data_IF_191761941969
#
_entry.id   IF_191761941969
#
_cell.length_a   1.000
_cell.length_b   1.000
_cell.length_c   1.000
_cell.angle_alpha   90.00
_cell.angle_beta   90.00
_cell.angle_gamma   90.00
#
_symmetry.space_group_name_H-M   'P 1'
#
loop_
_entity.id
_entity.type
_entity.pdbx_description
1 polymer ?
#
# COMPACT_ATOMS: atom_id res chain seq x y z
N UNK A 1 -9.99 -1.10 5.84
CA UNK A 1 -9.10 -0.25 4.70
C UNK A 1 -8.49 0.71 5.41
N UNK A 2 -7.35 0.79 4.34
CA UNK A 2 -6.52 1.95 4.93
C UNK A 2 -6.46 2.80 3.75
N UNK A 3 -6.14 4.46 4.71
CA UNK A 3 -5.82 5.50 3.53
C UNK A 3 -4.57 5.98 4.09
N UNK A 4 -4.07 6.81 2.99
CA UNK A 4 -2.81 7.28 2.83
C UNK A 4 -3.05 8.31 2.26
N UNK A 5 -2.10 9.26 2.81
CA UNK A 5 -2.19 10.94 1.96
C UNK A 5 -0.33 10.80 1.33
N UNK A 6 -0.29 11.02 0.16
CA UNK A 6 0.91 11.45 -0.10
C UNK A 6 0.97 12.44 -0.34
N UNK A 7 2.88 12.50 0.58
CA UNK A 7 3.31 13.41 1.48
C UNK A 7 4.48 14.15 0.22
N UNK A 8 4.54 15.37 0.57
CA UNK A 8 5.82 15.54 -0.97
C UNK A 8 6.62 14.80 -0.70
N UNK A 9 7.59 14.34 0.48
CA UNK A 9 8.91 13.65 -0.04
C UNK A 9 8.18 12.04 -1.14
N UNK A 10 7.19 12.25 -0.71
CA UNK A 10 6.69 10.55 -1.75
C UNK A 10 6.14 10.98 -2.91
N UNK A 11 6.06 12.21 -3.19
CA UNK A 11 5.34 12.61 -4.62
C UNK A 11 6.50 12.51 -5.59
N UNK A 12 6.03 12.57 -6.96
CA UNK A 12 6.52 12.15 -8.23
C UNK A 12 7.58 10.91 -8.11
N UNK A 13 6.99 9.86 -7.41
CA UNK A 13 7.35 8.81 -8.16
C UNK A 13 6.31 7.60 -8.68
N UNK A 14 6.29 7.20 -9.53
CA UNK A 14 4.82 5.84 -9.62
C UNK A 14 4.40 5.68 -8.76
N UNK A 15 2.93 5.12 -8.89
CA UNK A 15 1.96 4.37 -8.10
C UNK A 15 2.16 3.19 -7.81
N UNK A 16 2.81 2.02 -8.78
CA UNK A 16 3.22 0.76 -8.08
C UNK A 16 4.54 0.92 -7.63
N UNK A 17 5.22 1.89 -8.02
CA UNK A 17 6.54 1.90 -7.10
C UNK A 17 6.22 1.90 -5.59
N UNK A 18 5.20 3.22 -5.01
CA UNK A 18 4.95 3.84 -4.18
C UNK A 18 4.40 2.11 -3.01
N UNK A 19 3.50 1.61 -3.98
CA UNK A 19 3.03 0.51 -3.43
C UNK A 19 3.86 -0.93 -3.14
N UNK A 20 4.85 -0.84 -3.98
CA UNK A 20 5.62 -2.00 -3.28
C UNK A 20 6.25 -1.60 -2.69
N UNK A 21 6.38 -0.21 -1.81
CA UNK A 21 7.15 0.03 -1.37
C UNK A 21 6.96 -0.23 -0.09
N UNK A 22 5.23 -0.02 -0.17
CA UNK A 22 4.05 0.08 1.12
C UNK A 22 3.52 -1.41 1.78
N UNK A 23 3.64 -1.97 0.38
CA UNK A 23 3.85 -3.66 0.67
C UNK A 23 4.50 -4.72 -0.14
N UNK A 24 5.99 -4.17 0.63
CA UNK A 24 7.42 -4.68 1.23
C UNK A 24 7.07 -6.12 0.51
N UNK A 25 6.35 -7.07 1.05
CA UNK A 25 6.45 -8.41 1.14
C UNK A 25 5.30 -8.93 0.06
N UNK A 26 4.88 -8.02 -0.67
CA UNK A 26 3.62 -8.91 -1.36
C UNK A 26 4.49 -8.75 -2.92
N UNK A 27 4.08 -9.80 -3.81
CA UNK A 27 4.55 -9.90 -5.10
C UNK A 27 4.18 -8.84 -5.79
N UNK A 28 4.81 -8.66 -6.80
CA UNK A 28 4.29 -7.30 -7.78
C UNK A 28 2.83 -7.57 -8.53
N UNK A 29 2.72 -9.03 -8.86
CA UNK A 29 1.58 -9.94 -9.68
C UNK A 29 0.24 -8.90 -8.26
N UNK A 30 0.43 -9.43 -6.86
CA UNK A 30 -0.15 -9.19 -5.95
C UNK A 30 -0.86 -7.65 -6.19
N UNK A 31 0.32 -6.71 -6.25
CA UNK A 31 -0.27 -5.17 -6.52
C UNK A 31 -0.66 -5.20 -7.53
N UNK A 32 0.01 -5.63 -8.40
CA UNK A 32 -0.99 -5.30 -10.17
C UNK A 32 -2.90 -6.11 -9.82
N UNK A 33 -2.64 -6.87 -9.27
CA UNK A 33 -4.05 -8.18 -9.31
C UNK A 33 -5.03 -6.94 -8.29
N UNK A 34 -4.58 -6.41 -7.48
CA UNK A 34 -5.28 -5.44 -6.11
C UNK A 34 -5.56 -4.18 -7.09
N UNK A 35 -4.75 -2.99 -7.87
CA UNK A 35 -5.38 -2.32 -8.97
C UNK A 35 -6.42 -2.89 -9.29
N UNK A 36 -6.18 -3.71 -10.46
CA UNK A 36 -6.89 -3.83 -11.23
C UNK A 36 -8.24 -4.36 -10.53
N UNK A 37 -8.69 -5.07 -9.87
CA UNK A 37 -9.64 -4.99 -8.73
C UNK A 37 -10.46 -3.95 -8.10
N UNK A 38 -9.86 -3.17 -8.58
CA UNK A 38 -10.20 -1.54 -7.49
C UNK A 38 -9.75 -1.65 -6.09
N UNK A 39 -8.75 -2.50 -5.32
CA UNK A 39 -9.00 -3.00 -4.33
C UNK A 39 -8.00 -1.64 -3.56
N UNK A 40 -7.33 -1.52 -4.35
CA UNK A 40 -6.38 -0.30 -4.11
C UNK A 40 -6.80 0.75 -5.16
N UNK A 41 -7.18 2.15 -4.91
CA UNK A 41 -7.70 3.10 -6.05
C UNK A 41 -7.16 4.38 -5.43
N UNK A 42 -6.72 5.31 -6.45
CA UNK A 42 -6.06 6.53 -6.19
C UNK A 42 -6.85 7.53 -6.59
N UNK A 43 -6.91 8.47 -5.10
CA UNK A 43 -8.12 9.50 -5.08
C UNK A 43 -9.64 8.86 -5.44
N UNK A 44 -9.97 7.59 -4.92
CA UNK A 44 -10.90 7.28 -5.64
C UNK A 44 -11.31 6.36 -6.73
N UNK A 45 -10.16 6.49 -7.57
CA UNK A 45 -10.51 6.08 -9.19
C UNK A 45 -9.84 4.74 -8.93
N UNK A 46 -10.34 3.92 -9.89
CA UNK A 46 -9.30 3.06 -10.42
C UNK A 46 -8.11 3.54 -10.89
N UNK A 47 -6.71 2.74 -10.42
CA UNK A 47 -5.52 3.00 -11.43
C UNK A 47 -4.93 2.01 -11.87
N UNK A 48 -3.44 1.64 -12.28
CA UNK A 48 -2.98 1.08 -12.91
C UNK A 48 -1.53 0.85 -12.49
N UNK A 49 -1.53 1.94 -11.55
CA UNK A 49 0.13 1.91 -11.14
C UNK A 49 1.09 2.21 -12.17
N UNK A 50 0.63 2.79 -13.00
CA UNK A 50 1.74 4.10 -14.06
C UNK A 50 1.75 5.21 -13.69
N UNK A 51 0.45 5.90 -12.89
CA UNK A 51 -0.06 7.16 -12.59
C UNK A 51 1.30 7.46 -11.64
N UNK A 52 1.85 8.73 -11.79
CA UNK A 52 2.27 9.40 -10.58
C UNK A 52 2.02 10.14 -9.91
N UNK A 53 2.39 10.51 -8.41
CA UNK A 53 1.95 10.47 -7.26
C UNK A 53 2.19 12.51 -7.20
N UNK A 54 1.11 12.70 -6.76
CA UNK A 54 1.30 14.54 -6.62
C UNK A 54 1.46 14.25 -5.25
N UNK A 55 1.85 15.34 -4.54
CA UNK A 55 1.64 15.42 -2.97
C UNK A 55 -0.09 15.82 -2.91
N UNK A 56 -0.80 15.25 -1.58
CA UNK A 56 -1.55 14.82 -1.34
C UNK A 56 -2.69 14.43 -1.76
N UNK A 57 -2.43 13.86 -2.77
CA UNK A 57 -3.04 12.35 -3.22
C UNK A 57 -3.59 11.52 -2.40
N UNK A 58 -4.70 10.93 -2.05
CA UNK A 58 -5.21 10.00 -1.35
C UNK A 58 -5.25 8.58 -1.83
N UNK A 59 -4.58 7.70 -1.29
CA UNK A 59 -4.49 6.07 -1.56
C UNK A 59 -5.05 5.33 -0.85
N UNK A 60 -6.28 4.81 -1.42
CA UNK A 60 -7.02 3.63 -0.41
C UNK A 60 -7.09 2.40 -0.44
N UNK A 61 -6.96 1.37 0.11
CA UNK A 61 -6.54 0.50 -0.08
C UNK A 61 -7.54 -0.88 1.09
N UNK A 62 -8.14 -1.48 0.12
CA UNK A 62 -9.21 -2.20 0.71
C UNK A 62 -8.89 -3.67 0.85
N UNK A 63 -8.31 -3.56 2.04
CA UNK A 63 -7.64 -5.13 1.69
C UNK A 63 -7.65 -5.01 3.41
N UNK A 64 -8.03 -6.29 4.02
CA UNK A 64 -8.25 -6.56 5.29
C UNK A 64 -7.33 -6.52 6.39
N UNK A 65 -7.78 -5.82 7.47
CA UNK A 65 -5.90 -5.35 8.47
C UNK A 65 -4.96 -6.92 8.13
N UNK A 66 -5.95 -7.73 8.31
CA UNK A 66 -4.39 -8.76 8.06
C UNK A 66 -3.76 -8.95 7.27
N UNK A 67 -4.43 -8.63 6.28
CA UNK A 67 -3.93 -9.40 4.65
C UNK A 67 -2.67 -8.06 4.60
N UNK A 68 -3.57 -6.65 4.89
CA UNK A 68 -2.28 -5.29 4.84
C UNK A 68 -1.14 -5.65 5.72
N UNK A 69 -0.93 -6.57 7.13
CA UNK A 69 -0.56 -6.49 7.84
C UNK A 69 0.99 -7.59 7.64
N UNK A 70 0.48 -8.42 6.68
CA UNK A 70 1.52 -9.65 6.22
C UNK A 70 2.27 -9.15 5.02
N UNK A 71 1.66 -8.38 4.20
CA UNK A 71 2.31 -7.46 3.11
C UNK A 71 3.40 -6.32 3.48
N UNK A 72 2.38 -5.78 4.44
CA UNK A 72 3.03 -4.59 4.60
C UNK A 72 5.00 -4.87 5.62
N UNK A 73 5.12 -5.92 5.90
CA UNK A 73 5.85 -5.91 6.37
C UNK A 73 6.36 -6.34 8.24
N UNK A 74 7.80 -6.74 8.42
CA UNK A 74 7.73 -6.96 9.78
C UNK A 74 7.75 -6.16 10.76
N UNK A 75 7.67 -4.68 10.13
CA UNK A 75 8.15 -3.06 11.43
C UNK A 75 6.27 -3.10 11.98
N UNK A 76 5.66 -4.21 11.26
CA UNK A 76 4.16 -4.13 12.16
C UNK A 76 4.17 -4.47 13.23
N UNK A 77 5.16 -5.68 13.13
CA UNK A 77 5.05 -6.69 14.34
C UNK A 77 6.15 -6.64 15.31
N UNK A 78 6.99 -5.59 15.23
CA UNK A 78 7.64 -6.26 16.33
C UNK A 78 7.48 -5.34 17.54
N UNK A 79 6.54 -4.55 17.44
CA UNK A 79 6.29 -4.11 18.40
C UNK A 79 5.22 -5.12 19.02
N UNK A 80 5.63 -5.82 19.09
CA UNK A 80 5.06 -7.06 19.87
C UNK A 80 5.06 -7.47 20.38
N UNK A 81 5.97 -7.93 20.62
CA UNK A 81 5.43 -8.79 20.76
C UNK A 81 5.59 -9.56 20.71
N UNK A 82 5.68 -8.99 21.03
CA UNK A 82 5.25 -10.04 21.17
C UNK A 82 5.29 -10.97 21.39
N UNK A 83 5.69 -10.97 20.91
CA UNK A 83 4.82 -11.13 21.47
C UNK A 83 4.74 -11.68 21.28
N UNK A 84 4.94 -12.23 21.22
CA UNK A 84 4.57 -12.45 21.16
C UNK A 84 4.95 -13.62 21.48
N UNK A 85 5.28 -13.05 21.55
CA UNK A 85 5.36 -13.19 21.18
C UNK A 85 5.51 -13.81 21.70
N UNK A 86 5.67 -14.04 21.54
CA UNK A 86 5.78 -13.93 21.54
C UNK A 86 5.42 -14.37 21.24
#
# INVERSE_FOLDING_TARGET
MKTFIIKENEAGQRFDKYLKKLLKEAPSSFVYKMLRKKNIVLNGKKADGSEKLNARDEVKLFLADETYDKFAGAEVKESFPSSKIG
#
